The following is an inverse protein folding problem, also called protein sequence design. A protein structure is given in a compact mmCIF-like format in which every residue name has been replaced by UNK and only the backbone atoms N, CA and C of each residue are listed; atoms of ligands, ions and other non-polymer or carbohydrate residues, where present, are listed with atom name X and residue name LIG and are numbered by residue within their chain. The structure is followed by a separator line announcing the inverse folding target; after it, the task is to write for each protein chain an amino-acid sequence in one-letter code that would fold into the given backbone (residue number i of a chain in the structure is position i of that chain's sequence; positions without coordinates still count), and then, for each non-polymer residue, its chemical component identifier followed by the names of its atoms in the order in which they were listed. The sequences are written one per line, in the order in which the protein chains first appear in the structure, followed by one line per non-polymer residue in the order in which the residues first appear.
data_IF_131322494779
#
_entry.id   IF_131322494779
#
_cell.length_a   1.000
_cell.length_b   1.000
_cell.length_c   1.000
_cell.angle_alpha   90.00
_cell.angle_beta   90.00
_cell.angle_gamma   90.00
#
_symmetry.space_group_name_H-M   'P 1'
#
loop_
_entity.id
_entity.type
_entity.pdbx_description
1 polymer ?
#
# COMPACT_ATOMS: atom_id res chain seq x y z
N UNK A 1 -1.63 -24.77 10.12
CA UNK A 1 -0.66 -24.54 11.14
C UNK A 1 1.11 -24.17 10.38
N UNK A 2 1.02 -24.93 9.30
CA UNK A 2 2.13 -24.44 8.42
C UNK A 2 2.49 -23.14 8.33
N UNK A 3 1.34 -22.02 7.99
CA UNK A 3 1.54 -20.45 8.01
C UNK A 3 2.01 -19.67 9.20
N UNK A 4 2.42 -20.11 9.89
CA UNK A 4 3.29 -19.51 10.99
C UNK A 4 4.79 -19.96 11.20
N UNK A 5 5.20 -20.89 10.64
CA UNK A 5 6.79 -20.96 10.63
C UNK A 5 7.79 -19.87 10.16
N UNK A 6 7.23 -19.66 9.44
CA UNK A 6 8.19 -18.24 8.68
C UNK A 6 7.73 -17.14 10.08
N UNK A 7 7.05 -16.87 10.66
CA UNK A 7 6.47 -15.74 11.49
C UNK A 7 7.75 -16.04 12.68
N UNK A 8 8.09 -16.86 13.07
CA UNK A 8 8.75 -17.44 14.45
C UNK A 8 10.41 -16.69 13.92
N UNK A 9 10.79 -16.84 12.72
CA UNK A 9 12.07 -16.63 12.29
C UNK A 9 12.36 -15.36 11.48
N UNK A 10 11.25 -14.47 11.05
CA UNK A 10 11.33 -13.31 10.20
C UNK A 10 12.21 -12.43 10.69
N UNK A 11 12.71 -12.39 11.93
CA UNK A 11 14.07 -11.17 12.23
C UNK A 11 15.11 -11.72 12.03
N UNK A 12 15.65 -12.83 11.92
CA UNK A 12 16.61 -13.71 11.05
C UNK A 12 16.61 -14.02 9.78
N UNK A 13 15.51 -14.22 8.74
CA UNK A 13 15.37 -14.17 7.55
C UNK A 13 15.48 -12.53 7.09
N UNK A 14 15.04 -11.68 8.18
CA UNK A 14 15.01 -9.92 7.33
C UNK A 14 16.53 -9.28 7.56
N UNK A 15 17.15 -9.74 8.12
CA UNK A 15 18.38 -9.45 8.68
C UNK A 15 19.68 -10.40 8.84
N UNK A 16 19.75 -11.03 7.46
CA UNK A 16 20.60 -11.62 6.55
C UNK A 16 22.19 -10.88 7.18
N UNK A 17 22.96 -10.74 7.94
CA UNK A 17 24.01 -10.03 8.68
C UNK A 17 24.08 -8.30 8.81
N UNK A 18 22.62 -8.08 8.47
CA UNK A 18 23.27 -6.57 8.48
C UNK A 18 22.53 -5.62 8.67
N UNK A 19 23.06 -4.20 9.53
CA UNK A 19 22.86 -3.46 10.12
C UNK A 19 21.37 -2.85 9.37
N UNK A 20 20.24 -3.09 10.88
CA UNK A 20 18.65 -2.28 10.15
C UNK A 20 18.56 -1.35 10.06
N UNK A 21 19.43 -0.10 10.48
CA UNK A 21 19.09 0.95 9.30
C UNK A 21 19.93 1.13 7.17
N UNK A 22 20.41 0.11 7.40
CA UNK A 22 21.22 -0.34 5.96
C UNK A 22 20.17 -1.13 5.59
N UNK A 23 19.25 -2.47 5.95
CA UNK A 23 17.71 -2.81 5.67
C UNK A 23 16.84 -1.96 5.55
N UNK A 24 16.38 -1.20 6.63
CA UNK A 24 15.44 0.04 5.91
C UNK A 24 15.62 0.85 4.85
N UNK A 25 16.70 1.14 4.96
CA UNK A 25 17.18 2.30 3.37
C UNK A 25 17.14 1.16 2.32
N UNK A 26 17.38 0.40 1.92
CA UNK A 26 17.41 -0.99 0.73
C UNK A 26 16.04 -1.27 0.66
N UNK A 27 14.96 -1.52 1.29
CA UNK A 27 13.50 -1.93 1.75
C UNK A 27 12.66 -0.54 0.26
N UNK A 28 12.75 0.94 0.94
CA UNK A 28 12.11 1.69 -0.48
C UNK A 28 12.94 1.70 -1.43
N UNK A 29 14.31 1.38 -1.31
CA UNK A 29 14.79 1.26 -2.82
C UNK A 29 14.36 0.39 -3.89
N UNK A 30 13.95 -0.38 -3.04
CA UNK A 30 13.15 -2.16 -4.00
C UNK A 30 11.43 -1.75 -3.71
N UNK A 31 10.97 -0.75 -3.08
CA UNK A 31 9.80 -0.50 -3.71
C UNK A 31 9.44 0.34 -4.64
N UNK A 32 10.17 1.45 -4.81
CA UNK A 32 9.91 2.84 -5.70
C UNK A 32 9.93 1.76 -7.30
N UNK A 33 10.82 0.79 -7.55
CA UNK A 33 10.77 0.09 -8.57
C UNK A 33 9.58 -0.91 -8.95
N UNK A 34 9.47 -1.30 -7.86
CA UNK A 34 8.06 -1.85 -7.85
C UNK A 34 6.74 -1.64 -8.04
N UNK A 35 6.99 -0.43 -7.26
CA UNK A 35 5.19 0.57 -7.55
C UNK A 35 5.23 0.48 -8.61
N UNK A 36 6.25 1.25 -9.75
CA UNK A 36 6.44 1.84 -11.16
C UNK A 36 5.68 0.66 -11.99
N UNK A 37 6.86 -0.18 -11.90
CA UNK A 37 6.13 -1.73 -12.50
C UNK A 37 4.85 -2.18 -12.02
N UNK A 38 3.98 -2.27 -11.25
CA UNK A 38 2.80 -2.55 -10.60
C UNK A 38 1.98 -1.55 -11.13
N UNK A 39 2.31 -0.07 -11.37
CA UNK A 39 1.30 0.51 -11.75
C UNK A 39 1.39 0.22 -13.16
N UNK A 40 2.51 0.50 -13.98
CA UNK A 40 2.74 0.13 -15.58
C UNK A 40 1.97 -0.95 -15.73
N UNK A 41 2.07 -2.08 -15.11
CA UNK A 41 1.73 -3.30 -15.64
C UNK A 41 -0.41 -3.02 -15.05
N UNK A 42 -1.11 -2.14 -14.13
CA UNK A 42 -2.23 -2.31 -13.96
C UNK A 42 -2.54 -1.14 -15.57
N UNK A 43 -1.85 0.10 -15.74
CA UNK A 43 -2.39 0.47 -17.11
C UNK A 43 -2.00 -0.26 -18.20
N UNK A 44 -1.38 -1.35 -18.45
CA UNK A 44 -1.21 -1.98 -20.01
C UNK A 44 -1.90 -2.94 -19.89
N UNK A 45 -3.14 -3.42 -18.49
CA UNK A 45 -3.91 -4.29 -18.36
C UNK A 45 -5.29 -3.84 -18.72
N UNK A 46 -5.63 -2.57 -18.39
CA UNK A 46 -6.59 -1.72 -18.91
C UNK A 46 -6.42 -1.88 -20.17
N UNK A 47 -5.68 -0.95 -20.91
CA UNK A 47 -5.15 -0.71 -22.44
C UNK A 47 -5.65 -2.41 -23.67
N UNK A 48 -4.59 -3.17 -22.85
CA UNK A 48 -4.64 -4.42 -23.61
C UNK A 48 -5.85 -5.18 -23.51
N UNK A 49 -6.18 -5.82 -22.40
CA UNK A 49 -7.29 -7.16 -21.44
C UNK A 49 -8.39 -6.31 -21.41
N UNK A 50 -8.69 -5.60 -20.36
CA UNK A 50 -9.88 -4.92 -20.47
C UNK A 50 -10.60 -3.99 -22.03
N UNK A 51 -9.79 -3.35 -22.95
CA UNK A 51 -10.23 -2.93 -23.94
C UNK A 51 -10.48 -4.49 -24.59
N UNK A 52 -9.88 -5.22 -24.96
CA UNK A 52 -9.82 -6.23 -26.01
C UNK A 52 -10.97 -7.13 -25.26
N UNK A 53 -11.58 -7.17 -24.46
CA UNK A 53 -12.36 -7.91 -23.51
C UNK A 53 -14.10 -7.36 -23.79
N UNK A 54 -13.60 -6.11 -23.63
CA UNK A 54 -15.00 -5.62 -24.33
C UNK A 54 -15.36 -5.32 -25.57
N UNK A 55 -14.18 -5.47 -26.09
CA UNK A 55 -14.66 -5.01 -27.97
C UNK A 55 -15.21 -6.31 -28.85
N UNK A 56 -14.48 -7.40 -27.94
CA UNK A 56 -14.62 -8.91 -27.94
C UNK A 56 -16.45 -9.45 -27.91
N UNK A 57 -16.67 -8.59 -27.34
CA UNK A 57 -18.05 -8.69 -26.86
C UNK A 57 -18.88 -10.04 -25.71
N UNK A 58 -17.28 -10.80 -25.10
CA UNK A 58 -17.74 -11.74 -24.63
C UNK A 58 -17.96 -11.14 -23.19
N UNK A 59 -17.78 -10.22 -22.22
CA UNK A 59 -18.63 -10.21 -20.78
C UNK A 59 -18.58 -8.20 -21.41
N UNK A 60 -20.24 -8.00 -20.80
CA UNK A 60 -20.65 -6.99 -20.79
C UNK A 60 -19.80 -5.66 -20.15
N UNK A 61 -19.64 -6.10 -19.13
CA UNK A 61 -18.83 -5.20 -17.73
C UNK A 61 -17.58 -6.17 -17.20
N UNK A 62 -16.48 -5.16 -17.60
CA UNK A 62 -15.12 -5.81 -16.98
C UNK A 62 -15.14 -4.67 -16.05
N UNK A 63 -15.24 -5.45 -14.75
CA UNK A 63 -14.95 -4.76 -13.04
C UNK A 63 -13.43 -4.22 -13.19
N UNK A 64 -13.00 -3.11 -13.74
CA UNK A 64 -11.31 -2.58 -14.15
C UNK A 64 -11.17 -2.07 -12.35
N UNK A 65 -10.58 -2.80 -11.50
CA UNK A 65 -9.63 -1.82 -10.41
C UNK A 65 -10.17 -0.05 -10.81
N UNK A 66 -9.02 0.01 -11.99
CA UNK A 66 -9.29 1.55 -12.24
C UNK A 66 -10.61 2.48 -12.24
N UNK A 67 -11.11 1.81 -12.48
CA UNK A 67 -12.82 2.27 -12.95
C UNK A 67 -13.51 2.49 -11.71
N UNK A 68 -13.55 1.38 -10.70
CA UNK A 68 -14.08 1.38 -9.24
C UNK A 68 -13.36 2.69 -8.79
N UNK A 69 -12.14 2.84 -8.53
CA UNK A 69 -11.29 3.78 -8.32
C UNK A 69 -12.06 5.24 -8.74
N UNK A 70 -12.09 5.08 -9.61
CA UNK A 70 -12.99 6.41 -10.69
C UNK A 70 -11.26 6.68 -11.58
N UNK A 71 -10.28 6.33 -11.45
CA UNK A 71 -8.88 7.12 -12.11
C UNK A 71 -9.32 7.18 -13.20
N UNK A 72 -10.03 6.00 -13.70
CA UNK A 72 -10.05 5.82 -15.22
C UNK A 72 -10.52 7.18 -15.67
N UNK A 73 -11.14 8.05 -15.23
CA UNK A 73 -12.31 9.43 -15.95
C UNK A 73 -10.87 10.47 -15.99
N UNK A 74 -9.97 10.29 -14.74
CA UNK A 74 -8.80 11.35 -15.01
C UNK A 74 -8.04 11.43 -16.41
N UNK A 75 -7.92 10.31 -16.92
CA UNK A 75 -6.97 9.84 -17.98
C UNK A 75 -6.09 9.08 -17.79
N UNK A 76 -5.23 8.13 -18.87
CA UNK A 76 -4.28 7.14 -17.97
C UNK A 76 -2.96 7.35 -17.40
N UNK A 77 -2.37 8.81 -17.89
CA UNK A 77 -1.22 9.17 -17.66
C UNK A 77 -1.52 9.56 -16.47
N UNK A 78 -3.12 10.42 -15.68
CA UNK A 78 -2.94 11.01 -14.20
C UNK A 78 -3.15 9.79 -13.31
N UNK A 79 -3.64 8.58 -14.09
CA UNK A 79 -4.18 7.26 -13.18
C UNK A 79 -2.93 6.53 -13.01
N UNK A 80 -1.92 6.77 -13.71
CA UNK A 80 -0.75 6.29 -13.17
C UNK A 80 -0.06 6.69 -12.04
N UNK A 81 -0.09 7.96 -12.26
CA UNK A 81 0.59 8.59 -10.77
C UNK A 81 -0.52 8.40 -9.86
N UNK A 82 -1.72 8.42 -9.68
CA UNK A 82 -3.00 8.37 -8.91
C UNK A 82 -2.58 6.54 -8.02
N UNK A 83 -2.48 5.84 -8.69
CA UNK A 83 -2.16 4.43 -8.82
C UNK A 83 -0.94 4.14 -7.70
N UNK A 84 0.35 4.84 -8.21
CA UNK A 84 1.23 4.67 -8.03
C UNK A 84 2.02 5.14 -6.44
N UNK A 85 1.08 6.36 -6.54
CA UNK A 85 0.94 7.31 -5.23
C UNK A 85 0.23 6.28 -4.17
N UNK A 86 -0.99 5.97 -4.36
CA UNK A 86 -1.62 5.02 -3.45
C UNK A 86 -1.11 3.69 -3.20
N UNK A 87 -0.19 3.06 -3.99
CA UNK A 87 0.60 1.90 -3.81
C UNK A 87 1.80 2.43 -2.91
N UNK A 88 2.23 3.15 -3.02
CA UNK A 88 3.44 3.82 -1.95
C UNK A 88 2.93 3.56 -0.39
N UNK A 89 1.47 4.32 -0.09
CA UNK A 89 1.04 4.51 0.71
C UNK A 89 1.06 3.12 1.25
N UNK A 90 0.44 2.37 0.36
CA UNK A 90 0.14 1.00 1.01
C UNK A 90 1.39 0.11 1.30
N UNK A 91 2.49 0.20 0.25
CA UNK A 91 3.76 -0.55 0.91
C UNK A 91 4.00 -0.11 2.14
N UNK A 92 4.37 1.60 2.52
CA UNK A 92 4.06 1.98 3.40
C UNK A 92 3.51 1.42 4.89
N UNK A 93 2.14 1.19 4.73
CA UNK A 93 1.65 0.65 5.70
C UNK A 93 2.24 -1.11 6.16
N UNK A 94 1.88 -1.41 5.01
CA UNK A 94 2.48 -3.06 4.98
C UNK A 94 3.90 -3.34 5.50
N UNK A 95 4.85 -2.51 4.93
CA UNK A 95 6.07 -2.44 5.76
C UNK A 95 6.02 -2.30 7.47
N UNK A 96 5.20 -0.93 7.56
CA UNK A 96 4.81 -0.80 9.47
C UNK A 96 4.52 -2.26 9.95
N UNK A 97 3.28 -2.73 9.42
CA UNK A 97 2.77 -3.23 9.61
C UNK A 97 3.58 -4.59 10.22
N UNK A 98 4.16 -5.11 9.03
CA UNK A 98 5.84 -6.15 8.99
C UNK A 98 6.67 -6.18 10.57
N UNK A 99 6.85 -4.60 10.41
CA UNK A 99 8.14 -4.30 11.33
C UNK A 99 7.45 -4.60 12.93
N UNK A 100 6.05 -4.31 13.27
CA UNK A 100 5.14 -4.01 14.32
C UNK A 100 4.77 -5.61 14.93
N UNK A 101 4.73 -6.42 13.81
CA UNK A 101 4.14 -8.09 14.27
C UNK A 101 5.60 -8.71 14.86
N UNK A 102 6.46 -8.58 14.49
CA UNK A 102 8.17 -8.59 15.19
C UNK A 102 7.77 -8.29 16.62
N UNK A 103 6.76 -7.28 17.11
CA UNK A 103 7.31 -6.93 18.67
C UNK A 103 6.08 -7.46 19.28
N UNK A 104 6.23 -7.38 20.28
CA UNK A 104 5.08 -8.03 21.62
C UNK A 104 4.01 -7.35 21.44
N UNK A 105 4.06 -5.82 21.19
CA UNK A 105 2.17 -5.39 20.80
C UNK A 105 1.10 -5.53 19.17
N UNK A 106 1.95 -6.55 18.59
CA UNK A 106 1.79 -7.28 17.31
C UNK A 106 -0.09 -7.38 17.36
N UNK A 107 -0.46 -7.91 18.63
CA UNK A 107 -1.95 -8.25 19.33
C UNK A 107 -2.69 -6.91 19.00
N UNK A 108 -1.98 -5.81 19.66
CA UNK A 108 -2.61 -4.35 19.08
C UNK A 108 -2.92 -4.30 18.29
N UNK A 109 -2.42 -4.72 17.01
CA UNK A 109 -2.47 -3.64 15.77
C UNK A 109 -3.87 -4.93 15.05
N UNK A 110 -4.00 -6.01 15.45
CA UNK A 110 -4.66 -7.04 15.25
C UNK A 110 -6.18 -6.61 15.62
N UNK A 111 -5.92 -6.25 17.00
CA UNK A 111 -7.67 -5.84 17.80
C UNK A 111 -7.75 -4.82 17.56
N UNK A 112 -6.79 -3.43 16.84
CA UNK A 112 -6.96 -2.23 16.09
C UNK A 112 -7.97 -2.30 15.26
N UNK A 113 -7.22 -3.65 14.32
CA UNK A 113 -8.17 -3.90 12.98
C UNK A 113 -9.30 -4.23 13.25
N UNK A 114 -9.68 -4.80 13.64
CA UNK A 114 -11.19 -5.71 14.06
C UNK A 114 -12.11 -4.90 14.79
N UNK A 115 -11.36 -3.71 16.03
CA UNK A 115 -12.16 -2.78 16.57
C UNK A 115 -12.75 -1.21 15.29
N UNK A 116 -11.65 -0.92 14.27
CA UNK A 116 -12.16 -0.25 13.20
C UNK A 116 -12.88 -0.56 12.18
N UNK A 117 -13.03 -1.92 12.34
CA UNK A 117 -13.90 -2.81 11.46
C UNK A 117 -15.42 -2.46 11.58
N UNK A 118 -15.57 -3.20 13.06
CA UNK A 118 -16.72 -3.22 13.58
C UNK A 118 -17.38 -2.49 14.17
N UNK A 119 -16.78 -0.99 15.13
CA UNK A 119 -16.83 0.06 15.35
C UNK A 119 -17.12 1.25 14.81
N UNK A 120 -17.98 2.32 15.44
CA UNK A 120 -18.15 3.90 14.84
C UNK A 120 -17.13 4.43 13.88
N UNK A 121 -16.31 3.87 14.45
CA UNK A 121 -14.93 4.50 14.15
C UNK A 121 -14.73 4.25 12.19
N UNK A 122 -15.50 3.20 11.80
CA UNK A 122 -16.11 2.48 10.29
C UNK A 122 -15.87 4.61 9.60
N UNK A 123 -17.06 5.41 9.94
CA UNK A 123 -17.31 6.75 9.67
C UNK A 123 -15.65 7.34 9.05
N UNK A 124 -14.67 7.47 9.91
CA UNK A 124 -13.57 8.12 9.87
C UNK A 124 -12.35 7.08 8.74
N UNK A 125 -13.00 5.23 8.70
CA UNK A 125 -12.55 4.87 7.66
C UNK A 125 -12.89 5.72 6.33
N UNK A 126 -14.13 5.08 6.67
CA UNK A 126 -14.47 5.79 4.81
C UNK A 126 -14.45 7.14 4.53
N UNK A 127 -14.10 8.46 5.64
CA UNK A 127 -13.96 9.43 5.11
C UNK A 127 -11.75 9.63 4.74
N UNK A 128 -11.45 9.05 5.08
CA UNK A 128 -10.18 8.21 4.91
C UNK A 128 -9.89 7.74 3.51
N UNK A 129 -10.83 6.60 3.02
CA UNK A 129 -10.69 6.26 1.71
C UNK A 129 -11.14 7.15 0.97
N UNK A 130 -11.94 7.79 1.09
CA UNK A 130 -12.91 9.06 0.50
C UNK A 130 -11.56 10.46 0.20
N UNK A 131 -10.92 10.58 1.04
CA UNK A 131 -9.45 11.26 0.81
C UNK A 131 -8.69 11.01 -0.13
N UNK A 132 -8.68 9.70 -0.03
CA UNK A 132 -7.21 8.80 -0.42
C UNK A 132 -7.26 7.88 -1.90
N UNK A 133 -8.46 7.68 -2.18
CA UNK A 133 -8.83 7.18 -3.29
C UNK A 133 -10.30 7.97 -3.84
N UNK A 134 -10.86 7.95 -3.39
CA UNK A 134 -12.20 8.44 -4.45
C UNK A 134 -12.40 10.15 -4.18
N UNK A 135 -10.81 10.82 -4.17
CA UNK A 135 -10.79 12.76 -4.06
C UNK A 135 -10.84 12.91 -5.89
N UNK A 136 -11.89 13.71 -6.25
CA UNK A 136 -12.20 14.53 -7.57
C UNK A 136 -10.93 15.36 -7.63
N UNK A 137 -10.43 15.65 -6.53
CA UNK A 137 -8.98 16.37 -7.52
C UNK A 137 -8.14 15.49 -6.98
N UNK A 138 -7.14 15.12 -8.10
CA UNK A 138 -6.08 14.64 -8.60
C UNK A 138 -4.97 14.81 -7.84
N UNK A 139 -4.73 15.96 -7.49
CA UNK A 139 -3.35 16.66 -7.34
C UNK A 139 -3.78 16.27 -5.29
N UNK A 140 -4.58 16.90 -4.87
CA UNK A 140 -5.24 16.27 -3.39
C UNK A 140 -5.00 15.01 -3.06
N UNK A 141 -5.35 14.36 -3.85
CA UNK A 141 -5.23 12.89 -3.77
C UNK A 141 -3.80 12.29 -3.35
N UNK A 142 -3.38 12.94 -4.99
CA UNK A 142 -1.70 11.87 -4.77
C UNK A 142 -1.30 13.08 -3.17
N UNK A 143 -1.00 14.18 -3.43
CA UNK A 143 0.04 14.78 -2.28
C UNK A 143 -0.58 13.95 -0.94
N UNK A 144 -1.67 13.74 -0.78
CA UNK A 144 -2.31 13.27 0.69
C UNK A 144 -1.54 12.04 0.74
N UNK A 145 -1.60 11.27 0.20
CA UNK A 145 -0.98 10.01 -0.18
C UNK A 145 0.53 10.27 0.34
N UNK A 146 0.97 10.82 -0.67
CA UNK A 146 2.36 10.96 -0.40
C UNK A 146 2.72 11.22 0.86
N UNK A 147 2.06 12.26 1.50
CA UNK A 147 2.19 12.92 3.19
C UNK A 147 2.30 11.82 4.26
N UNK A 148 1.04 10.70 3.85
CA UNK A 148 0.74 9.85 4.84
C UNK A 148 1.57 8.83 4.93
N UNK A 149 2.41 8.67 3.26
CA UNK A 149 3.13 7.80 3.31
C UNK A 149 4.57 7.67 4.46
N UNK A 150 4.75 9.21 3.81
CA UNK A 150 6.07 9.26 4.41
C UNK A 150 6.33 9.83 6.03
N UNK A 151 4.72 10.07 6.56
CA UNK A 151 4.89 10.32 8.15
C UNK A 151 4.81 8.97 8.69
N UNK A 152 4.28 8.45 8.01
CA UNK A 152 4.14 6.86 8.47
C UNK A 152 5.52 5.83 8.29
N UNK A 153 6.55 6.25 7.47
CA UNK A 153 7.67 5.67 7.05
C UNK A 153 8.41 6.33 8.36
N UNK A 154 8.71 7.39 8.10
CA UNK A 154 9.42 8.29 9.26
C UNK A 154 8.90 8.29 10.58
N UNK A 155 7.67 7.67 10.87
CA UNK A 155 7.95 7.00 12.60
C UNK A 155 7.70 5.74 12.56
N UNK A 156 7.97 5.32 11.56
CA UNK A 156 8.76 3.80 11.57
C UNK A 156 10.40 3.23 11.73
N UNK A 157 10.86 4.95 11.22
CA UNK A 157 12.58 4.64 11.11
C UNK A 157 13.25 5.62 12.94
N UNK A 158 11.98 6.48 13.39
CA UNK A 158 12.20 6.38 14.83
C UNK A 158 12.64 5.34 16.09
N UNK A 159 12.03 4.20 15.99
CA UNK A 159 12.59 3.27 17.03
C UNK A 159 13.60 2.60 16.33
N UNK A 160 13.87 2.56 15.03
CA UNK A 160 14.85 1.61 14.74
C UNK A 160 16.65 2.55 15.00
N UNK A 161 16.20 4.22 15.15
CA UNK A 161 17.61 4.80 16.22
C UNK A 161 17.91 4.84 17.10
N UNK A 162 16.56 4.40 17.67
CA UNK A 162 16.69 4.79 19.41
C UNK A 162 17.12 3.04 19.72
N UNK A 163 17.60 1.99 19.28
CA UNK A 163 17.89 0.75 19.42
C UNK A 163 19.80 1.47 19.41
N UNK A 164 20.22 1.23 20.67
CA UNK A 164 21.87 1.07 20.37
C UNK A 164 21.45 -0.60 20.29
N UNK A 165 23.09 -0.67 19.08
CA UNK A 165 23.44 -1.76 18.72
C UNK A 165 23.40 -3.23 19.77
#
# INVERSE_FOLDING_TARGET
MAIFIPTAHFTKLMNLGGRRKEFFKSAIFSYIPAIVIAAAVSIITRLTIDKAIVLSGKLSDTVDLLDVLGFASHGSLSAFFQISAVLFLFCCILHTMMLIQGKWYGWIVDIFIIVMIFSPLNAALVWFFNMVIFHNIILVQIISCLLFGSVIYALSFIPIQNKPI
#
